data_IF_509816001093
#
_entry.id   IF_509816001093
#
_cell.length_a   1.000
_cell.length_b   1.000
_cell.length_c   1.000
_cell.angle_alpha   90.00
_cell.angle_beta   90.00
_cell.angle_gamma   90.00
#
_symmetry.space_group_name_H-M   'P 1'
#
loop_
_entity.id
_entity.type
_entity.pdbx_description
1 polymer ?
#
# COMPACT_ATOMS: atom_id res chain seq x y z
N UNK A 1 -19.11 4.76 24.94
CA UNK A 1 -17.78 4.33 24.79
C UNK A 1 -17.56 3.85 23.44
N UNK A 2 -17.38 4.39 22.04
CA UNK A 2 -17.41 4.16 20.57
C UNK A 2 -17.20 2.45 21.12
N UNK A 3 -17.73 2.10 19.60
CA UNK A 3 -17.41 0.51 19.89
C UNK A 3 -17.15 0.39 18.00
N UNK A 4 -17.20 1.39 17.24
CA UNK A 4 -17.15 0.94 15.49
C UNK A 4 -16.66 2.15 14.79
N UNK A 5 -15.68 2.36 14.99
CA UNK A 5 -15.24 3.33 14.01
C UNK A 5 -15.13 3.33 12.46
N UNK A 6 -15.32 4.25 11.66
CA UNK A 6 -15.37 4.67 10.00
C UNK A 6 -14.31 5.51 9.82
N UNK A 7 -12.80 4.82 9.29
CA UNK A 7 -11.42 5.57 8.97
C UNK A 7 -11.90 5.45 7.36
N UNK A 8 -11.32 7.08 7.04
CA UNK A 8 -11.88 7.32 5.74
C UNK A 8 -10.13 7.32 4.94
N UNK A 9 -10.04 6.74 4.13
CA UNK A 9 -8.37 6.31 3.34
C UNK A 9 -8.07 6.73 2.43
N UNK A 10 -7.11 7.56 1.61
CA UNK A 10 -6.85 8.10 0.58
C UNK A 10 -5.10 7.61 0.39
N UNK A 11 -4.97 7.79 -1.17
CA UNK A 11 -3.52 7.17 -1.30
C UNK A 11 -2.19 8.29 -1.15
N UNK A 12 -2.38 9.04 0.35
CA UNK A 12 -1.75 9.89 0.55
C UNK A 12 -0.69 9.38 1.93
N UNK A 13 0.24 9.72 2.19
CA UNK A 13 1.45 9.31 3.48
C UNK A 13 0.72 9.58 4.58
N UNK A 14 -0.29 10.84 4.60
CA UNK A 14 -1.40 11.27 5.59
C UNK A 14 -2.10 9.91 6.24
N UNK A 15 -2.71 9.20 5.21
CA UNK A 15 -3.31 8.03 5.52
C UNK A 15 -2.80 6.78 6.25
N UNK A 16 -1.09 6.65 6.27
CA UNK A 16 -0.54 5.51 6.99
C UNK A 16 -0.13 5.93 7.92
N UNK A 17 -0.22 7.15 8.64
CA UNK A 17 -0.12 7.53 9.71
C UNK A 17 -1.90 7.51 10.43
N UNK A 18 -2.76 7.79 9.38
CA UNK A 18 -4.35 7.89 10.35
C UNK A 18 -4.59 6.07 10.69
N UNK A 19 -3.96 5.56 10.13
CA UNK A 19 -4.37 4.42 10.45
C UNK A 19 -3.99 3.83 11.48
N UNK A 20 -2.27 4.14 11.74
CA UNK A 20 -1.88 3.66 13.12
C UNK A 20 -2.87 4.68 14.27
N UNK A 21 -3.14 6.18 13.67
CA UNK A 21 -3.71 6.52 14.64
C UNK A 21 -5.00 5.76 15.41
N UNK A 22 -5.75 5.47 14.08
CA UNK A 22 -6.96 4.60 14.42
C UNK A 22 -7.04 3.40 14.98
N UNK A 23 -5.90 3.21 14.83
CA UNK A 23 -5.58 1.32 15.52
C UNK A 23 -5.03 1.82 16.93
N UNK A 24 -4.38 2.16 17.14
CA UNK A 24 -4.06 3.05 18.37
C UNK A 24 -5.09 3.47 19.71
N UNK A 25 -6.43 4.03 19.08
CA UNK A 25 -7.32 4.33 19.48
C UNK A 25 -8.27 2.91 19.64
N UNK A 26 -8.53 2.08 18.56
CA UNK A 26 -9.85 1.28 19.26
C UNK A 26 -9.35 0.04 19.67
N UNK A 27 -8.19 -0.29 19.87
CA UNK A 27 -7.22 -1.14 20.26
C UNK A 27 -7.50 -0.90 21.77
N UNK A 28 -7.07 -0.18 22.96
CA UNK A 28 -7.71 -0.09 24.11
C UNK A 28 -9.61 -0.03 24.63
N UNK A 29 -10.26 0.51 23.27
CA UNK A 29 -11.72 0.21 23.50
C UNK A 29 -12.25 -0.67 23.19
N UNK A 30 -11.41 -1.60 22.62
CA UNK A 30 -11.86 -3.11 22.04
C UNK A 30 -12.93 -2.96 21.19
N UNK A 31 -12.85 -1.91 19.90
CA UNK A 31 -13.60 -1.06 18.88
C UNK A 31 -13.03 -1.87 17.82
N UNK A 32 -14.04 -2.18 16.54
CA UNK A 32 -13.54 -2.53 15.72
C UNK A 32 -13.60 -1.65 14.26
N UNK A 33 -12.47 -1.25 13.35
CA UNK A 33 -12.82 -0.59 12.08
C UNK A 33 -13.51 -0.79 10.81
N UNK A 34 -13.92 0.25 10.12
CA UNK A 34 -14.28 -0.37 8.97
C UNK A 34 -13.15 1.10 8.18
N UNK A 35 -12.39 0.41 7.35
CA UNK A 35 -11.58 1.21 6.59
C UNK A 35 -12.52 1.83 5.32
N UNK A 36 -12.58 3.13 5.09
CA UNK A 36 -13.17 3.31 3.92
C UNK A 36 -12.54 4.06 2.54
N UNK A 37 -12.20 3.88 1.23
CA UNK A 37 -11.76 4.34 0.30
C UNK A 37 -12.93 5.08 -0.69
N UNK A 38 -12.92 6.33 -0.80
CA UNK A 38 -14.02 6.80 -1.68
C UNK A 38 -13.08 6.94 -3.09
N UNK A 39 -13.69 6.24 -3.80
CA UNK A 39 -13.13 6.45 -5.13
C UNK A 39 -13.76 7.23 -6.36
N UNK A 40 -12.84 8.46 -6.86
CA UNK A 40 -13.39 8.81 -7.61
C UNK A 40 -14.09 8.15 -8.97
N UNK A 41 -15.27 8.83 -9.11
CA UNK A 41 -16.73 8.16 -10.24
C UNK A 41 -16.11 9.31 -11.33
N UNK A 42 -15.10 8.72 -12.63
CA UNK A 42 -14.83 9.33 -13.44
C UNK A 42 -16.00 9.46 -14.52
N UNK A 43 -17.36 8.80 -14.35
CA UNK A 43 -18.14 8.79 -15.55
C UNK A 43 -18.88 10.30 -15.09
N UNK A 44 -19.02 10.49 -13.88
CA UNK A 44 -19.49 11.66 -13.82
C UNK A 44 -18.58 13.37 -13.70
N UNK A 45 -17.10 13.01 -13.61
CA UNK A 45 -16.72 13.94 -13.55
C UNK A 45 -16.31 14.10 -15.29
N UNK A 46 -16.89 14.85 -16.06
CA UNK A 46 -17.17 14.85 -17.40
C UNK A 46 -16.05 15.60 -18.03
N UNK A 47 -14.83 15.00 -17.39
CA UNK A 47 -13.51 15.87 -17.72
C UNK A 47 -12.34 14.98 -17.05
N UNK A 48 -11.70 14.09 -17.84
CA UNK A 48 -10.50 13.33 -17.68
C UNK A 48 -9.99 12.45 -18.53
N UNK A 49 -8.65 12.31 -17.99
CA UNK A 49 -8.11 10.97 -18.09
C UNK A 49 -8.45 9.57 -18.10
N UNK A 50 -9.17 9.63 -17.01
CA UNK A 50 -9.70 8.91 -16.55
C UNK A 50 -11.55 8.80 -16.72
N UNK A 51 -12.11 9.10 -17.23
CA UNK A 51 -13.07 9.22 -18.07
C UNK A 51 -12.95 8.15 -19.32
N UNK A 52 -12.18 8.95 -20.38
CA UNK A 52 -11.56 8.61 -21.60
C UNK A 52 -11.10 6.89 -21.09
N UNK A 53 -10.28 6.47 -20.06
CA UNK A 53 -10.13 5.39 -19.88
C UNK A 53 -11.20 4.39 -19.42
N UNK A 54 -12.39 4.96 -18.46
CA UNK A 54 -13.39 4.14 -18.63
C UNK A 54 -14.24 3.98 -19.94
N UNK A 55 -13.97 4.95 -20.74
CA UNK A 55 -15.12 4.80 -21.92
C UNK A 55 -14.34 4.02 -23.05
N UNK A 56 -12.72 3.63 -23.30
CA UNK A 56 -12.20 3.11 -24.02
C UNK A 56 -11.57 2.22 -23.81
N UNK A 57 -11.58 1.75 -22.36
CA UNK A 57 -11.47 0.11 -21.93
C UNK A 57 -11.89 0.34 -20.55
N UNK A 58 -12.81 0.10 -20.35
CA UNK A 58 -13.44 0.01 -18.83
C UNK A 58 -12.88 -1.33 -18.29
N UNK A 59 -12.44 -2.62 -18.62
CA UNK A 59 -11.60 -3.27 -17.82
C UNK A 59 -10.16 -3.16 -17.54
N UNK A 60 -9.33 -1.95 -18.33
CA UNK A 60 -8.51 -1.09 -17.62
C UNK A 60 -8.66 0.00 -17.02
N UNK A 61 -10.17 0.52 -16.91
CA UNK A 61 -10.10 1.64 -15.67
C UNK A 61 -10.44 0.39 -14.31
N UNK A 62 -11.40 0.06 -14.28
CA UNK A 62 -11.77 -0.96 -13.32
C UNK A 62 -10.56 -1.71 -12.74
N UNK A 63 -9.52 -2.37 -13.43
CA UNK A 63 -8.24 -2.80 -12.85
C UNK A 63 -7.20 -1.43 -12.62
N UNK A 64 -7.46 -0.60 -13.15
CA UNK A 64 -6.29 0.55 -12.27
C UNK A 64 -7.20 1.32 -11.31
N UNK A 65 -8.20 1.56 -10.56
CA UNK A 65 -8.91 2.47 -9.98
C UNK A 65 -9.03 1.17 -8.83
N UNK A 66 -9.65 0.52 -9.19
CA UNK A 66 -10.25 -0.34 -8.02
C UNK A 66 -8.73 -1.24 -7.64
N UNK A 67 -7.90 -1.52 -8.35
CA UNK A 67 -6.58 -2.18 -7.91
C UNK A 67 -6.02 -1.29 -6.66
N UNK A 68 -5.64 0.00 -7.18
CA UNK A 68 -5.42 0.81 -6.10
C UNK A 68 -5.98 1.32 -5.11
N UNK A 69 -7.40 0.80 -4.66
CA UNK A 69 -8.37 0.71 -3.52
C UNK A 69 -7.93 -0.24 -3.30
N UNK A 70 -8.29 -1.54 -3.35
CA UNK A 70 -7.88 -2.62 -3.21
C UNK A 70 -5.84 -2.64 -2.26
N UNK A 71 -5.93 -1.94 -2.78
CA UNK A 71 -4.21 -2.04 -2.16
C UNK A 71 -4.10 -0.86 -0.83
N UNK A 72 -4.74 -0.11 -1.15
CA UNK A 72 -4.79 0.72 0.21
C UNK A 72 -5.05 0.15 1.51
N UNK A 73 -6.63 -0.42 1.31
CA UNK A 73 -6.99 -1.02 1.89
C UNK A 73 -6.53 -2.36 2.50
N UNK A 74 -6.13 -2.87 1.94
CA UNK A 74 -5.37 -4.41 2.00
C UNK A 74 -4.50 -3.58 3.42
N UNK A 75 -3.27 -3.14 2.93
CA UNK A 75 -2.23 -1.77 3.60
C UNK A 75 -3.12 -1.76 5.06
N UNK A 76 -3.94 -1.34 4.86
CA UNK A 76 -4.63 -0.83 6.24
C UNK A 76 -5.38 -2.12 7.32
N UNK A 77 -5.81 -2.86 6.76
CA UNK A 77 -5.93 -4.18 7.04
C UNK A 77 -5.31 -4.72 8.38
N UNK A 78 -4.09 -4.98 7.08
CA UNK A 78 -2.82 -5.81 7.79
C UNK A 78 -2.61 -4.84 9.06
N UNK A 79 -2.61 -3.36 9.05
CA UNK A 79 -2.26 -3.41 10.24
C UNK A 79 -2.72 -3.24 11.83
N UNK A 80 -3.82 -3.22 10.76
CA UNK A 80 -5.15 -3.26 12.08
C UNK A 80 -4.96 -4.77 12.46
N UNK A 81 -4.70 -5.67 11.53
CA UNK A 81 -4.58 -7.04 12.15
C UNK A 81 -3.71 -7.33 12.71
N UNK A 82 -2.57 -6.76 12.97
CA UNK A 82 -1.22 -6.97 13.22
C UNK A 82 -1.21 -6.90 14.95
N UNK A 83 -2.16 -5.60 15.07
CA UNK A 83 -2.47 -5.23 16.50
C UNK A 83 -3.77 -5.63 16.91
N UNK A 84 -4.58 -6.86 16.38
CA UNK A 84 -5.72 -7.49 17.03
C UNK A 84 -6.95 -6.90 17.08
N UNK A 85 -6.58 -5.65 16.23
CA UNK A 85 -8.19 -5.01 15.94
C UNK A 85 -9.09 -5.47 15.29
N UNK A 86 -10.47 -5.85 14.98
CA UNK A 86 -11.25 -6.66 13.93
C UNK A 86 -11.56 -5.18 13.73
N UNK A 87 -11.25 -5.56 12.24
CA UNK A 87 -11.62 -5.12 10.69
C UNK A 87 -11.90 -4.97 9.54
N UNK A 88 -12.53 -4.16 8.35
CA UNK A 88 -13.01 -4.70 7.14
C UNK A 88 -12.96 -3.89 6.32
N UNK A 89 -12.88 -3.99 5.12
CA UNK A 89 -12.92 -2.16 4.08
C UNK A 89 -13.74 -2.37 3.29
N UNK A 90 -14.83 -1.29 2.90
CA UNK A 90 -15.68 -0.92 2.22
C UNK A 90 -14.72 0.44 0.99
N UNK A 91 -15.23 0.01 0.16
CA UNK A 91 -14.89 1.58 -1.40
C UNK A 91 -16.28 1.54 -1.95
N UNK A 92 -16.40 3.08 -2.46
CA UNK A 92 -17.70 3.14 -3.23
C UNK A 92 -17.36 4.29 -4.25
N UNK A 93 -17.76 3.97 -5.66
CA UNK A 93 -17.64 5.42 -7.02
C UNK A 93 -18.40 6.45 -6.27
N UNK A 94 -17.82 7.15 -5.82
CA UNK A 94 -17.99 9.09 -5.41
C UNK A 94 -17.53 10.00 -5.91
N UNK A 95 -17.63 11.01 -6.79
CA UNK A 95 -17.29 12.17 -7.07
C UNK A 95 -18.02 13.50 -5.49
N UNK A 96 -18.47 12.99 -4.98
CA UNK A 96 -18.68 13.70 -3.09
C UNK A 96 -18.23 12.88 -2.24
N UNK A 97 -17.25 12.59 -1.99
CA UNK A 97 -16.27 11.99 -1.04
C UNK A 97 -16.69 11.70 0.39
N UNK A 98 -16.61 13.39 0.84
CA UNK A 98 -17.50 13.49 2.25
C UNK A 98 -19.13 12.79 2.38
N UNK A 99 -19.82 12.89 1.28
CA UNK A 99 -21.34 12.16 1.37
C UNK A 99 -21.06 10.67 1.02
N UNK A 100 -19.90 9.94 0.49
CA UNK A 100 -19.71 8.78 0.77
C UNK A 100 -19.16 8.07 1.97
N UNK A 101 -18.43 8.72 2.73
CA UNK A 101 -17.98 8.33 3.95
C UNK A 101 -19.17 8.49 4.42
N UNK A 102 -19.77 9.94 5.18
CA UNK A 102 -21.18 9.34 5.72
C UNK A 102 -22.32 8.10 5.57
N UNK A 103 -22.28 7.77 4.14
CA UNK A 103 -23.07 6.89 3.76
C UNK A 103 -22.80 5.28 4.07
N UNK A 104 -21.50 5.31 3.77
CA UNK A 104 -20.51 4.38 4.37
C UNK A 104 -20.76 3.83 6.10
N UNK A 105 -20.63 5.06 7.16
CA UNK A 105 -20.57 5.15 8.34
C UNK A 105 -21.90 4.49 8.51
N UNK A 106 -23.09 4.90 8.13
CA UNK A 106 -24.23 4.42 8.46
C UNK A 106 -24.50 3.44 7.94
N UNK A 107 -24.30 2.72 6.70
CA UNK A 107 -24.33 1.05 6.47
C UNK A 107 -23.22 0.17 6.69
N UNK A 108 -22.74 0.43 7.16
CA UNK A 108 -21.86 -0.16 8.37
C UNK A 108 -21.82 -0.32 9.81
N UNK A 109 -22.99 1.13 10.15
CA UNK A 109 -23.66 1.04 11.72
C UNK A 109 -21.75 1.64 12.57
N UNK A 110 -21.40 2.46 12.07
CA UNK A 110 -20.24 2.95 12.95
C UNK A 110 -20.98 4.19 13.87
N UNK A 111 -20.03 4.34 14.75
CA UNK A 111 -20.48 5.21 16.20
C UNK A 111 -19.22 6.01 16.36
N UNK A 112 -18.59 6.36 15.55
CA UNK A 112 -17.25 7.35 15.11
C UNK A 112 -16.64 7.59 13.71
N UNK A 113 -17.05 8.86 13.41
CA UNK A 113 -16.00 8.88 12.07
C UNK A 113 -14.46 9.57 12.59
N UNK A 114 -13.61 8.69 12.08
CA UNK A 114 -12.35 9.16 12.19
C UNK A 114 -11.54 9.77 11.49
N UNK A 115 -10.84 10.86 11.25
CA UNK A 115 -11.05 11.66 10.37
C UNK A 115 -9.09 11.87 10.52
N UNK A 116 -8.33 12.02 8.75
CA UNK A 116 -7.43 13.27 9.24
C UNK A 116 -7.62 14.88 8.93
N UNK A 117 -6.94 15.34 9.20
CA UNK A 117 -7.28 16.80 8.56
C UNK A 117 -6.22 16.84 7.80
N UNK A 118 -6.95 16.71 6.55
CA UNK A 118 -6.04 17.40 5.07
C UNK A 118 -5.40 18.56 5.57
N UNK A 119 -4.16 18.39 5.54
CA UNK A 119 -3.55 19.62 6.39
C UNK A 119 -2.71 20.23 4.31
N UNK A 120 -3.43 20.97 3.62
CA UNK A 120 -2.71 21.94 2.94
C UNK A 120 -2.91 23.07 2.90
N UNK A 121 -2.08 24.26 3.16
CA UNK A 121 -1.91 25.80 2.94
C UNK A 121 -2.16 26.24 4.73
N UNK A 122 -0.72 26.17 5.17
CA UNK A 122 -0.42 28.17 5.76
C UNK A 122 -0.44 28.31 7.13
N UNK A 123 0.66 29.12 8.17
CA UNK A 123 0.85 29.20 9.10
C UNK A 123 -0.19 29.61 10.15
N UNK A 124 -1.87 29.34 9.70
CA UNK A 124 -2.22 30.24 10.58
C UNK A 124 -3.31 29.33 10.82
N UNK A 125 -3.96 29.08 11.90
CA UNK A 125 -4.62 28.57 12.38
C UNK A 125 -6.15 28.07 11.91
N UNK A 126 -6.62 27.10 11.87
CA UNK A 126 -8.00 26.78 10.86
C UNK A 126 -7.93 26.27 9.91
N UNK A 127 -7.09 25.77 8.82
CA UNK A 127 -7.67 24.87 7.65
C UNK A 127 -8.45 23.73 7.80
N UNK A 128 -9.47 23.66 8.35
CA UNK A 128 -10.34 22.39 8.17
C UNK A 128 -10.62 21.87 6.20
N UNK A 129 -9.81 21.27 5.82
CA UNK A 129 -10.50 20.82 4.52
C UNK A 129 -11.82 20.44 4.64
N UNK A 130 -12.21 21.13 3.33
CA UNK A 130 -13.58 20.86 2.95
C UNK A 130 -14.24 19.62 2.94
N UNK A 131 -13.64 18.41 2.73
CA UNK A 131 -14.47 16.98 3.20
C UNK A 131 -14.65 17.13 4.90
N UNK A 132 -13.57 17.43 5.44
CA UNK A 132 -13.48 17.04 7.26
C UNK A 132 -14.49 17.90 7.38
N UNK A 133 -14.58 19.01 7.08
CA UNK A 133 -15.64 19.55 7.66
C UNK A 133 -17.29 19.84 6.92
N UNK A 134 -17.49 19.06 5.83
CA UNK A 134 -18.52 18.88 5.24
C UNK A 134 -18.80 17.44 6.17
N UNK A 135 -18.10 16.41 6.53
CA UNK A 135 -18.68 15.41 7.34
C UNK A 135 -18.79 15.96 8.98
N UNK A 136 -18.02 16.94 9.28
CA UNK A 136 -17.64 17.42 10.51
C UNK A 136 -19.54 18.01 10.20
N UNK A 137 -20.04 18.70 9.33
CA UNK A 137 -21.31 19.32 9.44
C UNK A 137 -22.61 18.45 9.02
N UNK A 138 -22.36 17.44 8.23
CA UNK A 138 -23.35 16.56 7.71
C UNK A 138 -23.86 15.26 8.30
N UNK A 139 -22.68 14.74 9.33
CA UNK A 139 -22.70 13.15 9.65
C UNK A 139 -23.63 12.97 10.34
N UNK A 140 -24.10 13.87 11.33
CA UNK A 140 -25.22 13.25 12.44
C UNK A 140 -24.17 12.30 13.36
N UNK A 141 -22.98 11.73 13.41
CA UNK A 141 -22.28 11.35 13.94
C UNK A 141 -20.81 11.66 14.61
N UNK A 142 -20.53 11.44 15.97
CA UNK A 142 -19.35 11.49 16.49
C UNK A 142 -18.31 12.26 15.08
N UNK A 143 -17.14 12.91 15.12
CA UNK A 143 -16.61 13.05 14.22
C UNK A 143 -15.36 13.24 15.00
N UNK A 144 -14.12 12.38 14.98
CA UNK A 144 -12.59 12.96 15.58
C UNK A 144 -11.60 12.97 14.65
N UNK A 145 -11.48 14.20 14.89
CA UNK A 145 -10.03 14.65 13.75
C UNK A 145 -8.65 14.36 14.39
N UNK A 146 -7.93 13.63 13.94
CA UNK A 146 -6.42 13.29 14.12
C UNK A 146 -5.41 15.17 13.23
N UNK A 147 -5.02 15.48 14.04
CA UNK A 147 -3.87 16.52 14.13
C UNK A 147 -2.74 15.72 13.19
N UNK A 148 -2.17 15.81 12.54
CA UNK A 148 -1.22 14.93 11.43
C UNK A 148 0.03 16.39 11.90
N UNK A 149 -0.12 17.15 11.74
CA UNK A 149 0.67 18.79 11.63
C UNK A 149 1.75 18.78 12.36
N UNK A 150 2.56 18.54 13.26
CA UNK A 150 3.38 18.56 14.27
C UNK A 150 4.37 17.68 14.98
N UNK A 151 4.70 16.72 14.07
CA UNK A 151 6.20 15.40 13.98
C UNK A 151 6.96 16.30 13.65
N UNK A 152 8.14 16.04 13.96
CA UNK A 152 9.17 15.82 13.21
C UNK A 152 9.22 15.32 11.68
N UNK A 153 10.12 15.81 10.99
CA UNK A 153 10.22 15.27 9.66
C UNK A 153 10.29 14.00 9.91
N UNK A 154 9.46 13.24 9.06
CA UNK A 154 9.46 11.75 8.87
C UNK A 154 10.93 11.74 8.22
N UNK A 155 11.52 10.60 9.03
CA UNK A 155 13.03 10.62 8.94
C UNK A 155 13.59 10.48 7.73
N UNK A 156 14.19 10.67 7.06
CA UNK A 156 14.31 10.30 5.71
C UNK A 156 14.69 9.17 4.98
N UNK A 157 15.07 7.99 5.96
CA UNK A 157 14.63 6.35 5.89
C UNK A 157 13.25 5.78 5.86
N UNK A 158 12.01 6.73 6.54
CA UNK A 158 11.19 6.58 6.09
C UNK A 158 10.19 6.77 5.30
N UNK A 159 10.85 7.85 4.13
CA UNK A 159 10.30 8.13 3.10
C UNK A 159 11.08 7.33 1.95
N UNK A 160 12.29 6.90 2.10
CA UNK A 160 13.21 6.28 1.32
C UNK A 160 12.39 4.69 1.00
N UNK A 161 12.18 4.11 2.67
CA UNK A 161 10.61 3.00 2.49
C UNK A 161 9.71 3.24 1.38
N UNK A 162 8.92 4.30 2.05
CA UNK A 162 7.54 4.12 1.31
C UNK A 162 7.85 4.46 -0.06
N UNK A 163 8.84 4.91 -0.90
CA UNK A 163 9.01 5.13 -2.05
C UNK A 163 9.45 3.76 -2.69
N UNK A 164 10.23 2.65 -2.17
CA UNK A 164 10.52 1.25 -2.80
C UNK A 164 9.09 0.87 -2.63
N UNK A 165 8.39 0.64 -1.53
CA UNK A 165 7.05 0.27 -1.05
C UNK A 165 6.16 0.39 -2.23
N UNK A 166 6.27 2.14 -2.40
CA UNK A 166 5.30 2.72 -3.91
C UNK A 166 5.81 2.03 -5.06
N UNK A 167 7.44 1.61 -5.56
CA UNK A 167 7.67 1.76 -6.41
C UNK A 167 7.91 0.10 -6.67
N UNK A 168 7.52 -0.93 -5.45
CA UNK A 168 7.10 -2.26 -5.79
C UNK A 168 5.34 -2.70 -6.01
N UNK A 169 4.48 -1.97 -5.60
CA UNK A 169 3.23 -1.76 -5.74
C UNK A 169 2.93 -1.41 -7.14
N UNK A 170 3.29 -0.55 -8.04
CA UNK A 170 3.71 -0.24 -9.64
C UNK A 170 3.51 -1.29 -10.15
N UNK A 171 4.88 -2.01 -10.04
CA UNK A 171 5.51 -3.38 -10.65
C UNK A 171 4.06 -4.27 -10.55
N UNK A 172 4.02 -4.69 -9.30
CA UNK A 172 2.56 -4.92 -9.28
C UNK A 172 1.32 -5.00 -10.13
N UNK A 173 0.99 -3.37 -9.90
CA UNK A 173 -0.25 -2.95 -10.75
C UNK A 173 -0.29 -3.55 -12.40
N UNK A 174 0.93 -3.01 -12.67
CA UNK A 174 1.48 -3.22 -14.26
C UNK A 174 1.67 -4.50 -14.52
N UNK A 175 1.67 -5.65 -13.93
CA UNK A 175 1.45 -7.28 -13.84
C UNK A 175 0.39 -7.46 -14.14
N UNK A 176 -0.71 -7.23 -13.28
CA UNK A 176 -2.12 -7.65 -13.32
C UNK A 176 -2.85 -7.29 -14.09
N UNK A 177 -2.45 -5.60 -14.66
CA UNK A 177 -2.83 -4.86 -15.63
C UNK A 177 -2.60 -6.03 -17.44
N UNK A 178 -1.02 -5.95 -17.03
CA UNK A 178 -0.76 -7.12 -18.42
C UNK A 178 -1.89 -8.41 -18.59
N UNK A 179 -1.91 -8.63 -17.48
CA UNK A 179 -2.91 -10.29 -17.25
C UNK A 179 -4.06 -9.70 -17.36
N UNK A 180 -4.67 -8.95 -17.16
CA UNK A 180 -6.08 -8.41 -17.37
C UNK A 180 -6.29 -8.16 -18.52
N UNK A 181 -5.69 -7.57 -19.60
CA UNK A 181 -5.76 -7.19 -20.98
C UNK A 181 -5.57 -8.74 -22.15
N UNK A 182 -4.67 -9.49 -21.32
CA UNK A 182 -4.36 -10.78 -21.67
C UNK A 182 -5.76 -11.72 -21.84
N UNK A 183 -6.10 -11.34 -20.29
CA UNK A 183 -7.51 -12.02 -20.25
C UNK A 183 -8.71 -12.14 -20.95
N UNK A 184 -8.90 -10.58 -21.05
CA UNK A 184 -10.10 -9.92 -22.02
C UNK A 184 -9.71 -10.06 -23.52
N UNK A 185 -9.20 -10.86 -24.09
CA UNK A 185 -8.71 -10.95 -25.49
C UNK A 185 -7.83 -10.12 -26.38
N UNK A 186 -7.10 -9.85 -25.24
CA UNK A 186 -5.52 -8.52 -25.98
C UNK A 186 -5.09 -9.91 -26.32
N UNK A 187 -3.58 -9.33 -27.13
CA UNK A 187 -2.61 -9.67 -27.72
C UNK A 187 -2.25 -10.75 -26.36
N UNK A 188 -1.20 -12.07 -26.58
CA UNK A 188 -0.48 -12.54 -26.06
C UNK A 188 0.39 -11.91 -24.92
N UNK A 189 0.62 -11.81 -23.64
CA UNK A 189 1.12 -10.82 -22.84
C UNK A 189 2.69 -11.23 -23.20
N UNK A 190 3.79 -9.75 -22.89
CA UNK A 190 5.07 -9.88 -23.53
C UNK A 190 5.73 -10.88 -22.38
N UNK A 191 6.23 -12.08 -22.49
CA UNK A 191 6.87 -12.82 -21.51
C UNK A 191 8.09 -12.52 -21.34
N UNK A 192 9.04 -11.38 -22.06
CA UNK A 192 9.97 -11.06 -21.41
C UNK A 192 9.82 -10.16 -20.66
N UNK A 193 8.31 -9.42 -20.50
CA UNK A 193 8.35 -8.17 -19.85
C UNK A 193 8.08 -8.84 -18.27
N UNK A 194 7.08 -9.65 -18.38
CA UNK A 194 6.82 -10.55 -16.69
C UNK A 194 8.31 -10.92 -16.39
N UNK A 195 9.19 -11.53 -17.37
CA UNK A 195 10.30 -11.96 -16.53
C UNK A 195 11.46 -10.92 -15.93
N UNK A 196 11.06 -9.62 -16.71
CA UNK A 196 11.55 -8.54 -16.01
C UNK A 196 11.34 -8.12 -14.31
N UNK A 197 9.69 -8.17 -14.81
CA UNK A 197 9.00 -7.65 -13.30
C UNK A 197 9.13 -9.01 -12.43
N UNK A 198 9.50 -10.19 -12.67
CA UNK A 198 9.83 -10.98 -11.52
C UNK A 198 11.81 -10.74 -10.89
N UNK A 199 12.07 -10.87 -12.17
CA UNK A 199 13.64 -10.17 -11.60
C UNK A 199 13.79 -8.84 -10.75
N UNK A 200 12.91 -7.58 -11.30
CA UNK A 200 12.95 -6.66 -10.36
C UNK A 200 12.42 -7.16 -8.88
N UNK A 201 11.29 -7.48 -8.59
CA UNK A 201 10.28 -8.44 -7.21
C UNK A 201 11.47 -8.92 -6.70
N UNK A 202 12.11 -9.51 -7.32
CA UNK A 202 13.52 -10.83 -6.76
C UNK A 202 14.38 -10.40 -6.49
N UNK A 203 15.06 -9.57 -7.39
CA UNK A 203 16.60 -8.67 -6.73
C UNK A 203 16.58 -7.79 -6.31
N UNK A 204 15.93 -6.61 -6.61
CA UNK A 204 15.26 -5.16 -6.11
C UNK A 204 15.53 -5.18 -4.38
N UNK A 205 14.70 -5.83 -4.20
CA UNK A 205 13.94 -5.91 -2.37
C UNK A 205 15.19 -6.80 -1.63
N UNK A 206 15.61 -8.07 -2.36
CA UNK A 206 17.10 -8.50 -1.58
C UNK A 206 18.39 -7.53 -1.61
N UNK A 207 18.67 -6.78 -2.61
CA UNK A 207 19.70 -5.94 -2.59
C UNK A 207 19.45 -4.60 -2.23
N UNK A 208 18.75 -3.94 -2.03
CA UNK A 208 18.27 -3.07 -1.75
C UNK A 208 17.44 -2.59 -0.42
N UNK A 209 16.51 -3.23 -0.59
CA UNK A 209 15.19 -3.19 0.67
C UNK A 209 15.10 -3.76 1.73
N UNK A 210 15.10 -4.77 2.07
CA UNK A 210 15.34 -5.74 3.01
C UNK A 210 16.33 -5.68 4.04
N UNK A 211 17.90 -5.07 3.37
CA UNK A 211 19.03 -4.75 4.02
C UNK A 211 18.58 -3.65 5.02
N UNK A 212 18.05 -2.60 4.84
CA UNK A 212 17.71 -1.42 5.53
C UNK A 212 16.48 -1.88 6.41
N UNK A 213 15.72 -2.65 6.22
CA UNK A 213 14.55 -2.77 7.28
C UNK A 213 15.02 -4.15 8.44
N UNK A 214 15.70 -4.82 7.40
CA UNK A 214 16.32 -6.25 9.03
C UNK A 214 17.95 -5.49 9.83
N UNK A 215 19.08 -4.50 9.16
CA UNK A 215 19.87 -4.79 9.12
C UNK A 215 20.35 -3.17 10.28
N UNK A 216 19.36 -2.44 9.34
CA UNK A 216 19.10 -1.01 9.84
C UNK A 216 18.33 -0.32 10.88
N UNK A 217 17.05 -1.11 10.72
CA UNK A 217 15.58 -0.48 11.46
C UNK A 217 15.13 -1.39 12.51
N UNK A 218 14.90 -2.69 11.96
CA UNK A 218 14.20 -3.97 12.98
C UNK A 218 15.43 -4.24 13.90
N UNK A 219 16.68 -3.92 13.48
CA UNK A 219 17.72 -4.30 14.52
C UNK A 219 17.66 -3.32 15.51
N UNK A 220 17.61 -2.19 15.80
CA UNK A 220 17.94 -0.56 16.48
C UNK A 220 16.67 -0.84 17.01
N UNK A 221 15.02 -1.21 16.18
CA UNK A 221 14.21 -1.00 17.39
C UNK A 221 14.10 -1.94 18.33
N UNK A 222 14.34 -3.31 18.32
CA UNK A 222 14.72 -4.77 18.82
C UNK A 222 15.55 -3.90 20.13
N UNK A 223 16.57 -3.02 20.07
CA UNK A 223 17.33 -2.70 20.79
C UNK A 223 16.73 -1.79 22.09
N UNK A 224 15.49 -0.96 21.45
CA UNK A 224 15.00 0.18 22.50
C UNK A 224 13.70 -0.63 22.58
N UNK A 225 12.70 -1.53 22.18
CA UNK A 225 11.73 -2.14 22.71
C UNK A 225 11.62 -3.43 22.70
N UNK A 226 10.83 -4.61 23.13
CA UNK A 226 10.13 -5.50 22.74
C UNK A 226 8.48 -5.56 21.87
N UNK A 227 8.14 -4.09 22.15
CA UNK A 227 6.61 -4.28 21.88
C UNK A 227 6.35 -4.73 20.62
N UNK A 228 7.02 -5.05 19.72
CA UNK A 228 6.85 -5.15 18.05
C UNK A 228 7.70 -6.44 17.91
N UNK A 229 8.25 -7.12 18.90
CA UNK A 229 8.95 -8.21 18.45
C UNK A 229 8.24 -9.17 17.52
N UNK A 230 7.13 -9.76 18.12
CA UNK A 230 6.06 -10.70 17.21
C UNK A 230 6.23 -10.17 15.30
N UNK A 231 5.75 -8.91 15.76
CA UNK A 231 5.75 -8.69 14.42
C UNK A 231 6.46 -8.30 13.10
N UNK A 232 8.16 -8.03 13.95
CA UNK A 232 9.24 -8.17 13.37
C UNK A 232 9.87 -9.65 13.33
N UNK A 233 9.22 -10.71 13.91
CA UNK A 233 9.00 -11.71 13.71
C UNK A 233 8.52 -12.45 12.62
N UNK A 234 7.14 -12.29 12.32
CA UNK A 234 6.32 -12.52 11.35
C UNK A 234 6.61 -11.57 9.60
N UNK A 235 7.46 -10.20 10.00
CA UNK A 235 7.70 -9.50 8.95
C UNK A 235 9.31 -10.49 8.34
N UNK A 236 9.80 -10.87 8.82
CA UNK A 236 11.51 -11.73 8.73
C UNK A 236 10.86 -13.43 8.26
N UNK A 237 9.88 -13.79 8.39
CA UNK A 237 8.60 -14.73 8.18
C UNK A 237 8.37 -14.54 6.80
N UNK A 238 7.94 -13.54 6.42
CA UNK A 238 7.38 -12.91 5.46
C UNK A 238 8.29 -13.08 4.17
N UNK A 239 9.54 -12.52 4.55
CA UNK A 239 10.84 -12.37 3.74
C UNK A 239 10.89 -13.66 3.05
N UNK A 240 10.94 -14.74 4.20
CA UNK A 240 11.72 -16.04 3.51
C UNK A 240 10.30 -16.64 2.79
N UNK A 241 8.83 -16.41 2.85
CA UNK A 241 7.80 -16.73 2.28
C UNK A 241 7.87 -15.76 0.95
N UNK A 242 8.26 -15.08 0.64
CA UNK A 242 8.57 -14.06 -0.82
C UNK A 242 9.40 -14.28 -1.43
N UNK A 243 10.30 -15.42 -1.40
CA UNK A 243 11.26 -16.42 -2.22
C UNK A 243 10.61 -17.57 -2.61
N UNK A 244 9.28 -18.18 -1.70
CA UNK A 244 8.25 -19.35 -2.47
C UNK A 244 7.13 -18.81 -3.26
N UNK A 245 6.82 -17.64 -3.19
CA UNK A 245 5.82 -16.91 -4.11
C UNK A 245 6.98 -16.88 -4.97
N UNK A 246 7.82 -16.23 -5.16
CA UNK A 246 8.53 -15.56 -6.40
C UNK A 246 8.55 -16.93 -7.37
N UNK A 247 9.21 -17.89 -6.92
CA UNK A 247 9.03 -19.13 -7.81
C UNK A 247 7.81 -20.07 -8.04
N UNK A 248 6.74 -19.83 -7.30
CA UNK A 248 5.75 -20.07 -8.08
C UNK A 248 5.21 -19.09 -9.49
N UNK A 249 5.13 -17.71 -8.94
CA UNK A 249 5.15 -17.04 -10.16
C UNK A 249 5.77 -17.02 -11.41
N UNK A 250 7.43 -17.37 -11.10
CA UNK A 250 7.98 -17.67 -12.61
C UNK A 250 8.17 -19.30 -12.93
N UNK A 251 7.20 -20.42 -12.48
CA UNK A 251 6.93 -21.39 -12.89
C UNK A 251 6.01 -20.92 -13.08
N UNK A 252 4.95 -19.92 -13.06
CA UNK A 252 3.95 -19.86 -13.97
C UNK A 252 3.82 -18.80 -14.82
N UNK A 253 5.08 -18.76 -15.43
CA UNK A 253 5.26 -17.73 -16.21
C UNK A 253 6.04 -18.68 -17.49
N UNK A 254 6.77 -19.86 -17.11
CA UNK A 254 7.29 -20.71 -17.88
C UNK A 254 6.56 -21.19 -18.48
N UNK A 255 4.92 -21.84 -17.56
CA UNK A 255 4.14 -22.85 -17.86
C UNK A 255 3.57 -21.97 -18.97
N UNK A 256 3.04 -20.49 -18.78
CA UNK A 256 2.52 -20.07 -20.52
C UNK A 256 3.07 -19.73 -21.27
N UNK A 257 4.88 -19.51 -21.46
CA UNK A 257 5.51 -19.51 -22.32
C UNK A 257 5.07 -21.28 -23.08
N UNK A 258 5.21 -22.24 -22.34
CA UNK A 258 5.32 -23.39 -23.10
C UNK A 258 3.86 -23.70 -23.09
N UNK A 259 3.20 -23.08 -23.20
CA UNK A 259 1.48 -23.98 -23.02
C UNK A 259 1.20 -23.66 -24.53
N UNK A 260 0.48 -24.63 -24.97
CA UNK A 260 -0.23 -25.05 -26.50
C UNK A 260 -2.03 -24.10 -26.27
N UNK A 261 -2.27 -23.68 -27.71
CA UNK A 261 -3.28 -23.02 -27.85
C UNK A 261 -4.43 -23.83 -27.22
N UNK A 262 -4.60 -24.60 -26.42
CA UNK A 262 -5.40 -25.37 -25.57
C UNK A 262 -5.43 -25.37 -24.35
N UNK A 263 -4.02 -25.01 -23.51
CA UNK A 263 -3.94 -25.30 -22.37
C UNK A 263 -3.93 -23.55 -21.74
N UNK A 264 -3.25 -22.50 -22.79
CA UNK A 264 -3.69 -21.37 -22.44
C UNK A 264 -4.24 -20.53 -22.04
N UNK A 265 -5.14 -20.93 -22.20
CA UNK A 265 -6.05 -19.93 -21.70
C UNK A 265 -6.49 -20.15 -19.76
N UNK A 266 -6.40 -21.34 -19.26
CA UNK A 266 -6.04 -21.59 -18.12
C UNK A 266 -4.66 -21.85 -17.36
N UNK A 267 -4.00 -21.60 -18.04
CA UNK A 267 -2.97 -21.22 -17.38
C UNK A 267 -2.34 -20.34 -17.19
N UNK A 268 -2.65 -19.07 -17.90
CA UNK A 268 -3.25 -17.59 -18.22
C UNK A 268 -3.69 -17.23 -16.96
N UNK A 269 -5.05 -17.92 -16.64
CA UNK A 269 -6.27 -17.73 -15.56
C UNK A 269 -5.33 -17.95 -14.05
N UNK A 270 -4.91 -19.04 -14.47
CA UNK A 270 -3.86 -19.59 -12.68
C UNK A 270 -2.81 -18.73 -12.33
N UNK A 271 -1.51 -18.13 -13.80
CA UNK A 271 -1.17 -17.24 -13.44
C UNK A 271 -1.83 -15.76 -12.87
N UNK A 272 -2.86 -15.57 -13.12
CA UNK A 272 -3.52 -14.61 -12.86
C UNK A 272 -4.28 -14.49 -11.30
N UNK A 273 -4.49 -15.67 -10.68
CA UNK A 273 -4.88 -15.82 -9.50
C UNK A 273 -3.91 -16.08 -8.34
N UNK A 274 -2.59 -16.38 -9.49
CA UNK A 274 -1.33 -16.58 -8.54
C UNK A 274 -0.75 -14.80 -7.99
N UNK A 275 -0.59 -14.00 -9.23
CA UNK A 275 -0.54 -12.97 -9.07
C UNK A 275 -1.13 -11.82 -8.35
N UNK A 276 -2.71 -12.06 -8.00
CA UNK A 276 -3.43 -11.55 -7.49
C UNK A 276 -2.87 -11.96 -6.12
N UNK A 277 -2.77 -12.63 -5.50
CA UNK A 277 -2.40 -13.50 -4.03
C UNK A 277 -1.00 -13.07 -3.57
N UNK A 278 -0.13 -13.09 -4.63
CA UNK A 278 1.05 -12.44 -4.57
C UNK A 278 0.95 -11.06 -4.15
N UNK A 279 0.36 -10.30 -4.66
CA UNK A 279 0.08 -8.83 -4.50
C UNK A 279 -0.38 -8.71 -3.32
N UNK A 280 -1.49 -9.37 -3.13
CA UNK A 280 -2.10 -9.22 -1.66
C UNK A 280 -1.26 -9.64 -0.71
N UNK A 281 -0.30 -10.57 -0.65
CA UNK A 281 0.70 -11.01 0.41
C UNK A 281 2.02 -9.70 0.62
N UNK A 282 2.31 -9.33 -0.49
CA UNK A 282 3.26 -8.07 -0.55
C UNK A 282 2.17 -6.64 0.14
N UNK A 283 1.19 -6.76 -0.15
CA UNK A 283 0.15 -5.51 0.59
C UNK A 283 -0.20 -5.89 1.90
N UNK A 284 -0.03 -6.99 2.76
CA UNK A 284 0.09 -7.76 3.87
C UNK A 284 1.33 -7.08 4.44
N UNK A 285 2.24 -7.20 3.96
CA UNK A 285 3.71 -7.29 4.55
C UNK A 285 3.57 -5.80 4.79
N UNK A 286 3.61 -4.91 3.13
CA UNK A 286 4.14 -3.31 3.46
C UNK A 286 2.65 -2.96 4.65
N UNK A 287 1.90 -3.19 4.76
CA UNK A 287 0.87 -2.83 5.41
C UNK A 287 1.39 -2.72 6.97
N UNK A 288 1.77 -3.64 7.52
CA UNK A 288 2.46 -4.34 8.61
C UNK A 288 3.71 -3.45 9.27
N UNK A 289 4.75 -3.40 8.19
CA UNK A 289 5.93 -2.40 8.62
C UNK A 289 5.30 -0.61 8.38
N UNK A 290 4.79 -0.21 7.42
CA UNK A 290 4.18 1.17 7.13
C UNK A 290 2.98 1.46 8.46
N UNK A 291 2.17 0.51 8.69
CA UNK A 291 1.01 0.63 9.95
C UNK A 291 1.40 -0.05 11.34
N UNK A 292 2.75 -0.42 11.64
CA UNK A 292 3.61 -0.75 12.87
C UNK A 292 4.67 -0.68 12.89
N UNK A 293 5.05 -1.60 12.06
CA UNK A 293 6.68 -0.89 12.74
C UNK A 293 7.37 0.00 12.27
N UNK A 294 7.13 1.12 11.31
CA UNK A 294 7.26 2.55 11.25
C UNK A 294 6.71 3.26 12.59
N UNK A 295 5.67 3.37 12.79
CA UNK A 295 5.56 4.12 13.98
C UNK A 295 5.86 3.76 14.93
N UNK A 296 6.03 2.19 15.48
CA UNK A 296 6.81 1.71 16.57
C UNK A 296 8.16 2.41 16.75
N UNK A 297 8.81 2.59 15.68
CA UNK A 297 10.15 2.91 15.64
C UNK A 297 10.46 4.70 16.04
N UNK A 298 9.60 5.49 15.04
CA UNK A 298 8.88 6.54 15.57
C UNK A 298 8.94 6.95 16.90
N UNK A 299 8.03 5.76 17.72
CA UNK A 299 7.67 6.28 18.77
C UNK A 299 9.29 5.77 19.87
N UNK A 300 10.24 4.85 19.50
CA UNK A 300 11.52 4.49 20.41
C UNK A 300 12.53 4.32 20.13
N UNK A 301 12.48 4.67 18.75
CA UNK A 301 13.78 4.97 18.67
C UNK A 301 14.66 6.43 18.78
N UNK A 302 15.73 7.14 18.95
CA UNK A 302 16.46 8.13 19.65
C UNK A 302 16.96 8.84 18.16
N UNK A 303 17.41 10.24 18.47
CA UNK A 303 17.69 11.02 17.14
C UNK A 303 19.15 10.18 17.21
N UNK A 304 19.53 10.11 17.68
CA UNK A 304 21.27 9.26 17.55
C UNK A 304 20.86 7.73 16.63
N UNK A 305 19.76 7.07 17.00
CA UNK A 305 19.62 5.89 15.71
C UNK A 305 18.77 6.61 15.01
N UNK A 306 18.30 7.44 14.11
CA UNK A 306 17.80 7.77 12.95
C UNK A 306 18.78 8.52 12.59
N UNK A 307 19.99 9.20 13.14
CA UNK A 307 20.74 9.77 12.29
C UNK A 307 21.86 8.58 11.43
N UNK A 308 21.81 7.61 12.43
CA UNK A 308 22.80 6.42 11.95
C UNK A 308 22.11 5.34 10.86
N UNK A 309 20.43 5.42 10.87
CA UNK A 309 19.88 4.94 9.99
C UNK A 309 20.10 5.49 8.28
N UNK A 310 19.86 6.83 8.97
CA UNK A 310 20.08 7.85 7.24
C UNK A 310 20.96 8.24 6.90
N UNK A 311 22.10 8.21 7.62
CA UNK A 311 23.80 7.74 7.17
C UNK A 311 23.62 6.30 6.69
N UNK A 312 23.10 5.06 6.86
CA UNK A 312 23.15 4.30 6.31
C UNK A 312 22.25 3.49 4.73
N UNK A 313 21.18 4.69 5.03
CA UNK A 313 20.82 4.28 3.83
C UNK A 313 21.38 5.00 2.57
N UNK A 314 21.91 6.08 3.01
CA UNK A 314 22.47 6.87 2.08
C UNK A 314 23.91 5.89 1.59
N UNK A 315 24.16 5.63 2.43
CA UNK A 315 25.59 4.66 1.93
C UNK A 315 25.03 3.71 1.57
N UNK A 316 23.82 3.14 1.69
CA UNK A 316 23.12 1.19 1.47
C UNK A 316 23.47 1.07 -0.39
N UNK A 317 24.69 1.64 -0.76
CA UNK A 317 25.17 0.92 -2.05
C UNK A 317 25.61 -1.13 -1.26
N UNK A 318 25.02 -1.50 -1.34
CA UNK A 318 25.22 -3.00 -1.02
C UNK A 318 26.99 -3.28 -1.43
N UNK A 319 27.93 -3.53 -0.69
CA UNK A 319 29.14 -4.01 -0.76
C UNK A 319 29.00 -4.97 -1.88
N UNK A 320 28.27 -6.09 -1.70
CA UNK A 320 28.33 -6.84 -2.70
C UNK A 320 27.44 -6.93 -4.26
N UNK A 321 26.78 -5.68 -4.26
CA UNK A 321 26.48 -5.30 -5.36
C UNK A 321 26.81 -3.76 -6.03
N UNK A 322 28.03 -4.16 -6.62
CA UNK A 322 28.86 -2.85 -7.01
C UNK A 322 28.43 -1.42 -7.37
N UNK A 323 28.93 -1.04 -7.39
CA UNK A 323 28.46 0.83 -8.34
C UNK A 323 27.85 1.33 -8.36
N UNK A 324 26.18 1.35 -8.69
CA UNK A 324 25.39 1.74 -9.63
C UNK A 324 23.99 0.57 -9.69
N UNK A 325 24.24 -0.24 -8.61
CA UNK A 325 22.97 -1.00 -8.32
C UNK A 325 21.46 -0.58 -8.45
N UNK A 326 21.49 0.62 -7.41
CA UNK A 326 20.19 1.41 -7.49
C UNK A 326 20.21 2.41 -8.95
N UNK A 327 21.01 2.67 -10.06
CA UNK A 327 20.60 2.95 -11.32
C UNK A 327 20.37 2.17 -12.13
N UNK A 328 20.82 0.57 -11.85
CA UNK A 328 20.28 -0.74 -12.63
C UNK A 328 18.64 -0.41 -12.48
N UNK A 329 18.41 -1.00 -11.03
CA UNK A 329 16.69 -0.85 -10.72
C UNK A 329 15.87 -0.04 -10.96
N UNK A 330 16.54 1.29 -11.03
CA UNK A 330 15.70 2.34 -11.68
C UNK A 330 15.53 2.44 -12.87
N UNK A 331 16.62 1.98 -13.93
CA UNK A 331 16.61 1.73 -15.39
C UNK A 331 15.69 0.44 -15.33
N UNK A 332 15.14 -0.41 -14.84
CA UNK A 332 14.55 -2.16 -14.86
C UNK A 332 13.70 -1.25 -14.53
N UNK A 333 12.92 -0.79 -13.61
CA UNK A 333 11.80 -0.36 -13.19
C UNK A 333 11.08 0.36 -14.78
N UNK A 334 11.95 1.88 -14.65
CA UNK A 334 11.48 2.41 -15.96
C UNK A 334 11.15 1.48 -17.13
N UNK A 335 12.05 0.43 -17.66
CA UNK A 335 11.77 -0.17 -18.80
C UNK A 335 10.58 -1.21 -18.43
N UNK A 336 10.20 -1.51 -17.21
CA UNK A 336 9.18 -2.04 -17.43
C UNK A 336 7.73 -1.09 -17.16
N UNK A 337 7.72 -0.21 -16.46
CA UNK A 337 6.09 0.78 -16.45
C UNK A 337 6.16 1.52 -17.68
N UNK A 338 7.30 1.34 -18.56
CA UNK A 338 7.31 2.42 -19.93
C UNK A 338 6.38 0.94 -20.95
N UNK A 339 6.58 -0.29 -21.00
CA UNK A 339 6.27 -1.23 -21.43
C UNK A 339 4.80 -1.76 -21.09
N UNK A 340 4.38 -1.56 -19.46
CA UNK A 340 3.43 -2.44 -18.97
C UNK A 340 1.99 -1.00 -19.69
N UNK A 341 2.49 0.20 -19.26
CA UNK A 341 1.69 0.80 -19.95
C UNK A 341 1.30 1.34 -21.60
#
# INVERSE_FOLDING_TARGET
MYRHLLVPIDATDLAVELIGHAVALARPLGARITFFHAVGDAAASLRGEAELLRLTAPEAYEFTVLGKARELLSKAEAAARAQGVPCESRHAMSDHPARAIIEAARAAGCDLVFMASHGHHGKLGMAFASETLEVLMNSGLPVLVSSTGDRPPAARAIAIIRDEHRSLAAVMHAWMHVLAQAASGGDMPDLALMRAMLRYLRDFPAALHHPKEESQLFQRLRARTDACDAELAELERQHLRDGQWLATLERGVEALAEADAAARAEVLAQLGRDVEAYARFLWDHMGREEGVILPAAQAHLLAEDWQAIDAAFAENRDPGFGEGADQKYKRLFSRVINRAG
#
